data_IF_333154196949
#
_entry.id   IF_333154196949
#
_cell.length_a   1.000
_cell.length_b   1.000
_cell.length_c   1.000
_cell.angle_alpha   90.00
_cell.angle_beta   90.00
_cell.angle_gamma   90.00
#
_symmetry.space_group_name_H-M   'P 1'
#
loop_
_entity.id
_entity.type
_entity.pdbx_description
1 polymer ?
#
# COMPACT_ATOMS: atom_id res chain seq x y z
N UNK A 1 -29.01 14.67 11.69
CA UNK A 1 -29.32 15.43 9.97
C UNK A 1 -28.84 16.13 9.83
N UNK A 2 -27.05 16.23 8.88
CA UNK A 2 -26.63 17.12 8.81
C UNK A 2 -26.53 17.65 7.52
N UNK A 3 -26.78 18.92 6.87
CA UNK A 3 -27.32 19.50 5.90
C UNK A 3 -25.52 20.09 5.10
N UNK A 4 -25.13 18.70 4.50
CA UNK A 4 -23.71 19.20 3.63
C UNK A 4 -24.70 19.66 2.33
N UNK A 5 -25.67 21.05 2.34
CA UNK A 5 -25.76 21.37 1.15
C UNK A 5 -24.64 22.28 0.46
N UNK A 6 -23.75 22.13 0.17
CA UNK A 6 -23.00 23.26 -0.41
C UNK A 6 -21.65 22.99 -1.05
N UNK A 7 -22.25 23.53 -2.44
CA UNK A 7 -21.44 23.74 -4.00
C UNK A 7 -20.59 23.11 -3.91
N UNK A 8 -21.34 21.59 -4.92
CA UNK A 8 -20.69 20.75 -5.64
C UNK A 8 -21.12 21.46 -7.21
N UNK A 9 -19.91 21.58 -8.03
CA UNK A 9 -20.78 22.49 -9.42
C UNK A 9 -20.74 21.85 -10.43
N UNK A 10 -20.56 20.51 -10.50
CA UNK A 10 -20.86 19.75 -11.75
C UNK A 10 -22.36 18.55 -11.57
N UNK A 11 -22.93 18.37 -12.54
CA UNK A 11 -24.33 17.92 -12.31
C UNK A 11 -23.81 16.15 -11.73
N UNK A 12 -22.88 16.04 -11.80
CA UNK A 12 -22.23 14.50 -11.49
C UNK A 12 -21.61 14.33 -10.53
N UNK A 13 -21.25 15.50 -9.54
CA UNK A 13 -20.98 15.04 -8.38
C UNK A 13 -22.00 15.71 -7.48
N UNK A 14 -23.09 15.99 -8.10
CA UNK A 14 -24.22 15.91 -7.30
C UNK A 14 -24.90 14.49 -7.27
N UNK A 15 -25.01 14.00 -8.02
CA UNK A 15 -25.36 12.59 -8.34
C UNK A 15 -24.40 11.39 -7.39
N UNK A 16 -23.61 11.86 -7.70
CA UNK A 16 -22.47 10.87 -6.39
C UNK A 16 -23.14 11.12 -5.46
N UNK A 17 -22.80 12.31 -4.96
CA UNK A 17 -23.40 13.29 -3.51
C UNK A 17 -24.89 12.34 -3.42
N UNK A 18 -25.79 11.94 -3.93
CA UNK A 18 -27.05 11.42 -3.99
C UNK A 18 -26.68 9.94 -4.05
N UNK A 19 -26.14 9.23 -4.79
CA UNK A 19 -25.81 7.93 -4.48
C UNK A 19 -25.20 7.70 -2.89
N UNK A 20 -24.21 8.34 -2.59
CA UNK A 20 -23.28 8.35 -1.45
C UNK A 20 -24.23 7.95 -0.23
N UNK A 21 -25.49 9.50 -0.17
CA UNK A 21 -26.43 9.67 0.94
C UNK A 21 -27.54 8.25 1.11
N UNK A 22 -27.55 7.82 -0.10
CA UNK A 22 -28.89 6.63 -0.19
C UNK A 22 -28.40 5.47 0.12
N UNK A 23 -26.81 5.11 0.03
CA UNK A 23 -26.16 3.82 0.41
C UNK A 23 -25.70 4.23 2.00
N UNK A 24 -25.24 5.38 2.45
CA UNK A 24 -25.66 5.87 3.69
C UNK A 24 -26.94 5.20 4.66
N UNK A 25 -27.99 5.79 3.99
CA UNK A 25 -29.45 5.73 4.44
C UNK A 25 -30.05 3.92 4.29
N UNK A 26 -29.71 3.21 3.32
CA UNK A 26 -29.43 1.91 3.13
C UNK A 26 -28.45 1.03 4.59
N UNK A 27 -27.41 1.61 4.72
CA UNK A 27 -26.75 0.97 5.93
C UNK A 27 -27.30 0.96 7.29
N UNK A 28 -27.85 2.33 7.29
CA UNK A 28 -28.62 2.55 8.37
C UNK A 28 -29.91 2.22 8.44
N UNK A 29 -30.67 1.73 7.53
CA UNK A 29 -31.96 1.26 7.60
C UNK A 29 -32.51 0.02 7.88
N UNK A 30 -31.22 -0.89 6.89
CA UNK A 30 -30.96 -1.74 7.19
C UNK A 30 -30.22 -3.16 8.14
N UNK A 31 -29.52 -2.04 8.89
CA UNK A 31 -28.77 -2.92 10.41
C UNK A 31 -28.10 -3.26 9.72
N UNK A 32 -26.70 -2.54 8.74
CA UNK A 32 -26.00 -3.41 8.45
C UNK A 32 -24.53 -2.79 9.31
N UNK A 33 -24.96 -1.73 10.21
CA UNK A 33 -23.48 -0.73 10.92
C UNK A 33 -22.39 -1.62 11.08
N UNK A 34 -22.43 -3.03 11.76
CA UNK A 34 -22.10 -4.35 12.33
C UNK A 34 -21.04 -4.38 11.30
N UNK A 35 -21.40 -4.91 9.79
CA UNK A 35 -21.03 -5.62 9.01
C UNK A 35 -20.12 -4.30 7.99
N UNK A 36 -20.68 -3.19 7.76
CA UNK A 36 -20.18 -2.16 7.40
C UNK A 36 -18.51 -1.26 8.48
N UNK A 37 -19.01 -1.64 9.66
CA UNK A 37 -17.86 -1.32 10.62
C UNK A 37 -16.69 -2.53 10.35
N UNK A 38 -17.15 -3.60 10.14
CA UNK A 38 -15.66 -4.52 10.21
C UNK A 38 -15.52 -4.41 9.09
N UNK A 39 -16.42 -4.71 7.77
CA UNK A 39 -15.61 -3.56 6.21
C UNK A 39 -14.75 -2.90 6.39
N UNK A 40 -14.89 -1.74 6.86
CA UNK A 40 -14.35 -0.52 7.48
C UNK A 40 -13.12 -0.81 8.03
N UNK A 41 -13.18 -1.73 9.55
CA UNK A 41 -11.91 -1.99 9.78
C UNK A 41 -11.00 -3.14 9.03
N UNK A 42 -11.76 -3.84 7.88
CA UNK A 42 -10.79 -4.73 6.95
C UNK A 42 -9.83 -3.58 6.03
N UNK A 43 -10.80 -2.69 5.39
CA UNK A 43 -10.77 -2.08 4.02
C UNK A 43 -9.78 -0.86 4.65
N UNK A 44 -9.85 -0.23 5.96
CA UNK A 44 -8.91 0.54 5.88
C UNK A 44 -7.81 0.53 6.96
N UNK A 45 -7.45 -1.01 7.59
CA UNK A 45 -6.81 -1.50 7.94
C UNK A 45 -5.36 -0.96 7.18
N UNK A 46 -4.11 -0.37 8.11
CA UNK A 46 -2.71 -0.09 7.42
C UNK A 46 -2.19 -1.63 7.11
N UNK A 47 -2.54 -1.99 5.63
CA UNK A 47 -2.14 -2.99 4.45
C UNK A 47 -0.96 -2.80 3.60
N UNK A 48 0.09 -3.26 3.59
CA UNK A 48 0.87 -3.48 2.10
C UNK A 48 0.34 -2.95 1.13
N UNK A 49 0.85 -2.39 0.18
CA UNK A 49 0.38 -1.79 -0.86
C UNK A 49 0.12 -3.26 -2.22
N UNK A 50 -1.03 -3.29 -2.67
CA UNK A 50 -1.16 -4.39 -3.98
C UNK A 50 -0.17 -3.67 -5.04
N UNK A 51 0.48 -4.90 -5.21
CA UNK A 51 1.29 -4.90 -6.21
C UNK A 51 1.17 -6.00 -7.33
N UNK A 52 1.31 -5.50 -8.58
CA UNK A 52 0.97 -6.68 -9.76
C UNK A 52 2.16 -7.43 -10.12
N UNK A 53 3.28 -7.35 -9.55
CA UNK A 53 4.33 -7.92 -9.98
C UNK A 53 5.84 -7.71 -9.11
N UNK A 54 7.29 -8.30 -9.32
CA UNK A 54 8.30 -8.17 -8.09
C UNK A 54 9.26 -8.41 -9.77
N UNK A 55 10.21 -7.47 -9.48
CA UNK A 55 11.79 -7.51 -10.69
C UNK A 55 12.54 -7.31 -9.59
N UNK A 56 13.64 -8.03 -10.40
CA UNK A 56 14.90 -7.25 -9.59
C UNK A 56 16.00 -6.23 -10.07
N UNK A 57 15.12 -5.43 -11.47
CA UNK A 57 15.79 -4.41 -11.76
C UNK A 57 14.80 -3.86 -12.13
N UNK A 58 15.32 -2.23 -12.82
CA UNK A 58 13.88 -1.04 -13.15
C UNK A 58 14.09 -1.73 -14.85
N UNK A 59 14.89 -2.24 -15.33
CA UNK A 59 15.05 -2.66 -16.73
C UNK A 59 13.90 -3.34 -17.07
N UNK A 60 13.73 -4.75 -15.82
CA UNK A 60 13.29 -5.78 -16.52
C UNK A 60 11.53 -5.31 -15.76
N UNK A 61 11.09 -4.41 -14.90
CA UNK A 61 10.31 -3.94 -14.75
C UNK A 61 9.03 -2.72 -15.78
N UNK A 62 10.50 -2.38 -16.26
CA UNK A 62 9.99 -1.67 -18.16
C UNK A 62 9.94 -2.15 -18.64
N UNK A 63 10.49 -3.29 -18.94
CA UNK A 63 10.35 -4.11 -20.28
C UNK A 63 9.28 -5.42 -19.91
N UNK A 64 8.64 -5.50 -18.86
CA UNK A 64 7.33 -6.04 -18.33
C UNK A 64 6.19 -5.17 -18.60
N UNK A 65 6.04 -3.73 -18.54
CA UNK A 65 5.29 -3.04 -18.31
C UNK A 65 4.99 -2.67 -20.39
N UNK A 66 6.11 -2.71 -21.02
CA UNK A 66 6.30 -2.71 -22.25
C UNK A 66 5.80 -3.61 -23.18
N UNK A 67 5.63 -4.86 -22.62
CA UNK A 67 5.58 -6.14 -23.22
C UNK A 67 3.84 -6.26 -23.14
N UNK A 68 3.07 -5.36 -21.95
CA UNK A 68 1.68 -5.87 -21.59
C UNK A 68 0.81 -4.81 -22.49
N UNK A 69 -0.11 -5.61 -23.01
CA UNK A 69 -0.69 -5.36 -24.61
C UNK A 69 -1.42 -3.95 -23.84
N UNK A 70 -2.58 -4.21 -23.34
CA UNK A 70 -3.49 -3.30 -22.41
C UNK A 70 -3.12 -3.60 -20.76
N UNK A 71 -2.25 -3.01 -20.22
CA UNK A 71 -2.13 -2.89 -18.66
C UNK A 71 -3.47 -1.57 -17.83
N UNK A 72 -3.48 -2.11 -16.53
CA UNK A 72 -4.35 -0.98 -15.96
C UNK A 72 -4.01 0.50 -16.83
N UNK A 73 -4.67 1.39 -16.39
CA UNK A 73 -4.25 2.89 -16.29
C UNK A 73 -3.26 3.24 -15.19
N UNK A 74 -2.99 2.73 -13.98
CA UNK A 74 -2.04 2.53 -12.67
C UNK A 74 -1.85 1.75 -12.12
N UNK A 75 -0.79 1.30 -11.60
CA UNK A 75 -0.89 -0.10 -10.64
C UNK A 75 0.85 0.14 -9.87
N UNK A 76 0.56 -0.76 -8.91
CA UNK A 76 2.18 -0.84 -8.28
C UNK A 76 3.07 -2.01 -8.63
N UNK A 77 4.26 -2.04 -8.71
CA UNK A 77 5.53 -3.05 -8.72
C UNK A 77 6.24 -3.05 -7.71
N UNK A 78 7.06 -4.20 -7.60
CA UNK A 78 8.17 -4.30 -6.66
C UNK A 78 9.44 -3.99 -7.28
N UNK A 79 10.43 -3.69 -7.37
CA UNK A 79 11.41 -3.09 -7.86
C UNK A 79 12.83 -3.44 -7.06
N UNK A 80 13.70 -4.60 -6.83
CA UNK A 80 15.00 -4.76 -5.34
C UNK A 80 14.05 -4.50 -4.43
N UNK A 81 13.08 -4.71 -4.68
CA UNK A 81 12.11 -4.49 -3.37
C UNK A 81 11.70 -3.31 -2.78
N UNK A 82 12.04 -1.93 -3.90
CA UNK A 82 11.33 -0.89 -3.70
C UNK A 82 10.11 -0.74 -4.41
N UNK A 83 9.09 0.11 -3.82
CA UNK A 83 8.09 -0.02 -4.41
C UNK A 83 7.86 1.17 -5.71
N UNK A 84 7.68 0.60 -6.93
CA UNK A 84 7.14 1.88 -8.17
C UNK A 84 5.70 1.92 -8.56
N UNK A 85 5.20 2.80 -8.47
CA UNK A 85 4.19 3.03 -9.15
C UNK A 85 3.63 2.95 -11.24
N UNK A 86 3.17 1.93 -11.62
CA UNK A 86 3.49 2.63 -12.92
C UNK A 86 2.15 3.48 -13.46
N UNK A 87 2.43 3.64 -14.61
CA UNK A 87 1.40 4.75 -15.30
C UNK A 87 1.42 4.06 -16.93
N UNK A 88 -0.25 4.02 -17.39
CA UNK A 88 -0.58 3.96 -18.68
C UNK A 88 -1.17 4.77 -19.12
N UNK A 89 -1.18 6.25 -20.00
CA UNK A 89 -1.77 7.17 -20.55
C UNK A 89 -2.43 6.29 -21.88
N UNK A 90 -3.49 5.70 -22.40
CA UNK A 90 -4.06 4.69 -23.41
C UNK A 90 -4.04 5.65 -24.30
N UNK A 91 -4.27 7.42 -24.43
CA UNK A 91 -4.38 8.29 -25.61
C UNK A 91 -2.95 8.16 -25.89
N UNK A 92 -2.07 8.20 -25.07
CA UNK A 92 -0.98 8.82 -25.76
C UNK A 92 0.37 7.86 -25.42
N UNK A 93 -0.59 6.65 -25.77
CA UNK A 93 0.64 5.56 -25.90
C UNK A 93 1.67 5.77 -24.98
N UNK A 94 1.52 6.48 -23.57
CA UNK A 94 2.63 6.72 -22.80
C UNK A 94 2.62 5.96 -21.31
N UNK A 95 3.85 5.36 -21.12
CA UNK A 95 3.94 4.13 -20.01
C UNK A 95 5.52 4.57 -19.38
N UNK A 96 5.25 4.44 -18.22
CA UNK A 96 6.31 4.72 -16.96
C UNK A 96 6.47 4.01 -16.07
N UNK A 97 7.45 4.10 -15.23
CA UNK A 97 7.16 4.12 -13.56
C UNK A 97 7.66 5.20 -12.16
N UNK A 98 7.28 5.39 -11.71
CA UNK A 98 7.70 6.51 -10.77
C UNK A 98 8.26 5.59 -8.77
N UNK A 99 8.87 6.18 -8.84
CA UNK A 99 9.32 5.53 -7.24
C UNK A 99 8.18 6.34 -6.28
N UNK A 100 7.57 5.22 -5.41
CA UNK A 100 6.70 5.62 -4.35
C UNK A 100 7.32 5.27 -3.20
N UNK A 101 6.55 6.27 -2.12
CA UNK A 101 7.17 5.89 -0.21
C UNK A 101 5.86 5.52 0.04
N UNK A 102 5.03 4.25 -1.12
CA UNK A 102 3.83 3.82 0.20
C UNK A 102 4.51 3.05 1.47
N UNK A 103 5.27 2.17 1.33
CA UNK A 103 6.26 1.48 2.56
C UNK A 103 6.39 2.56 3.90
N UNK A 104 6.91 3.53 3.30
CA UNK A 104 7.48 4.88 4.06
C UNK A 104 6.34 5.01 5.24
N UNK A 105 5.27 5.53 4.13
CA UNK A 105 3.77 5.52 4.73
C UNK A 105 3.29 4.71 5.40
N UNK A 106 3.14 3.70 5.18
CA UNK A 106 2.71 2.53 6.01
C UNK A 106 3.60 2.41 7.39
N UNK A 107 4.98 1.97 7.03
CA UNK A 107 5.69 2.18 8.44
C UNK A 107 5.66 3.43 9.04
N UNK A 108 5.65 4.52 8.86
CA UNK A 108 5.62 5.49 9.61
C UNK A 108 3.77 5.87 10.64
N UNK A 109 3.08 5.52 9.59
CA UNK A 109 1.61 4.84 10.36
C UNK A 109 1.59 3.62 11.50
N UNK A 110 2.33 2.81 10.86
CA UNK A 110 2.13 1.85 12.26
C UNK A 110 3.06 1.87 13.22
N UNK A 111 3.75 3.05 13.38
CA UNK A 111 4.93 3.42 14.55
C UNK A 111 4.32 4.75 14.89
N UNK A 112 3.16 5.18 14.59
CA UNK A 112 2.85 6.51 15.25
C UNK A 112 1.72 6.18 16.76
N UNK A 113 1.41 4.80 16.81
CA UNK A 113 0.86 4.30 18.38
C UNK A 113 2.12 3.86 18.89
N UNK A 114 3.64 3.59 18.63
CA UNK A 114 4.85 3.08 18.86
C UNK A 114 5.08 1.84 18.32
N UNK A 115 6.61 1.58 18.54
CA UNK A 115 7.12 0.58 17.70
C UNK A 115 6.06 -1.22 18.08
N UNK A 116 5.50 -1.59 17.48
CA UNK A 116 4.97 -3.39 17.84
C UNK A 116 5.66 -4.01 18.01
N UNK A 117 5.48 -4.90 19.06
CA UNK A 117 6.51 -6.12 19.44
C UNK A 117 6.43 -6.89 18.04
N UNK A 118 7.77 -7.12 18.24
CA UNK A 118 8.59 -7.88 17.15
C UNK A 118 8.22 -9.21 17.73
N UNK A 119 7.67 -9.84 16.09
CA UNK A 119 7.04 -11.54 16.28
C UNK A 119 8.65 -12.28 16.31
N UNK A 120 9.99 -11.95 15.87
CA UNK A 120 11.00 -12.74 15.97
C UNK A 120 12.09 -11.74 15.88
N UNK A 121 13.65 -12.16 15.80
CA UNK A 121 14.62 -11.23 15.78
C UNK A 121 15.49 -12.22 15.44
N UNK A 122 16.52 -11.72 14.63
CA UNK A 122 17.58 -11.76 13.59
C UNK A 122 18.96 -11.68 14.23
N UNK A 123 19.83 -12.31 13.79
CA UNK A 123 21.47 -12.23 13.81
C UNK A 123 21.69 -11.32 12.31
N UNK A 124 21.50 -11.89 10.86
CA UNK A 124 21.14 -11.06 9.92
C UNK A 124 19.96 -11.16 8.47
N UNK A 125 19.95 -10.88 7.80
CA UNK A 125 19.30 -10.55 6.26
C UNK A 125 18.24 -11.91 5.93
N UNK A 126 19.39 -12.61 5.47
CA UNK A 126 19.68 -14.19 5.65
C UNK A 126 18.62 -14.92 6.54
N UNK A 127 18.98 -14.73 7.69
CA UNK A 127 18.28 -15.77 8.25
C UNK A 127 16.41 -15.65 8.48
N UNK A 128 16.57 -14.00 8.22
CA UNK A 128 14.89 -13.54 8.36
C UNK A 128 14.40 -14.07 7.86
N UNK A 129 15.09 -14.18 6.03
CA UNK A 129 14.16 -14.77 4.69
C UNK A 129 14.12 -15.90 4.99
N UNK A 130 14.94 -17.05 5.15
CA UNK A 130 14.75 -18.12 5.75
C UNK A 130 13.56 -18.48 6.10
N UNK A 131 13.58 -17.71 7.52
CA UNK A 131 12.39 -17.78 8.55
C UNK A 131 11.10 -17.78 7.59
N UNK A 132 11.02 -16.20 7.17
CA UNK A 132 9.86 -16.29 6.87
C UNK A 132 9.52 -16.93 5.76
N UNK A 133 10.55 -17.39 4.55
CA UNK A 133 10.07 -18.55 3.60
C UNK A 133 9.57 -19.71 4.50
N UNK A 134 9.97 -20.28 5.79
CA UNK A 134 9.20 -21.60 6.28
C UNK A 134 7.39 -21.40 6.48
N UNK A 135 7.26 -19.98 6.84
CA UNK A 135 5.76 -19.97 6.74
C UNK A 135 5.09 -20.25 6.48
N UNK A 136 4.22 -21.40 6.94
CA UNK A 136 2.91 -22.09 6.59
C UNK A 136 1.74 -21.22 5.82
N UNK A 137 1.32 -19.75 6.89
CA UNK A 137 0.45 -18.99 6.99
C UNK A 137 1.27 -17.65 7.30
N UNK A 138 1.74 -17.05 6.45
CA UNK A 138 2.49 -15.76 7.12
C UNK A 138 1.19 -14.67 7.18
N UNK A 139 1.52 -13.63 8.36
CA UNK A 139 0.60 -12.27 8.13
C UNK A 139 1.02 -11.64 7.20
N UNK A 140 -0.24 -10.69 6.83
CA UNK A 140 0.62 -9.79 5.32
C UNK A 140 1.87 -8.92 5.96
N UNK A 141 1.90 -8.48 7.26
CA UNK A 141 2.89 -7.53 7.82
C UNK A 141 3.39 -8.01 9.07
N UNK A 142 4.28 -8.06 9.35
CA UNK A 142 5.05 -8.35 11.01
C UNK A 142 6.47 -7.29 11.05
N UNK A 143 6.41 -7.10 12.40
CA UNK A 143 7.82 -6.44 12.89
C UNK A 143 8.50 -7.68 12.97
N UNK A 144 9.78 -7.38 12.87
CA UNK A 144 10.54 -7.95 13.27
C UNK A 144 12.33 -7.74 13.42
N UNK A 145 13.20 -7.90 14.34
CA UNK A 145 14.13 -7.48 14.73
C UNK A 145 15.67 -7.84 13.65
N UNK A 146 16.20 -7.38 13.14
CA UNK A 146 17.63 -8.02 12.31
C UNK A 146 18.64 -6.70 12.95
N UNK A 147 19.82 -7.62 13.77
CA UNK A 147 20.69 -6.92 14.30
C UNK A 147 20.80 -5.77 15.01
N UNK A 148 19.17 -6.21 15.72
CA UNK A 148 19.06 -5.07 16.53
C UNK A 148 18.18 -3.87 16.15
N UNK A 149 18.25 -3.89 14.47
CA UNK A 149 17.34 -2.84 14.08
C UNK A 149 15.77 -3.28 13.65
N UNK A 150 15.25 -2.60 13.60
CA UNK A 150 13.15 -3.20 13.39
C UNK A 150 13.01 -2.77 12.07
N UNK A 151 12.49 -4.17 11.64
CA UNK A 151 12.24 -4.16 10.26
C UNK A 151 10.85 -4.80 9.97
N UNK A 152 10.10 -3.66 8.71
CA UNK A 152 8.82 -4.07 8.89
C UNK A 152 8.96 -5.45 7.59
N UNK A 153 8.40 -7.10 8.03
CA UNK A 153 8.65 -7.44 7.19
C UNK A 153 6.81 -7.79 6.26
N UNK A 154 7.37 -7.58 5.12
CA UNK A 154 5.88 -7.60 4.32
C UNK A 154 6.02 -9.08 3.20
N UNK A 155 4.32 -9.01 3.54
CA UNK A 155 4.02 -10.43 2.67
C UNK A 155 2.72 -10.31 1.46
N UNK A 156 3.25 -10.50 -0.10
CA UNK A 156 2.21 -10.22 -1.06
C UNK A 156 1.80 -11.28 -1.33
N UNK A 157 0.57 -11.82 -0.82
CA UNK A 157 0.06 -12.80 -0.75
C UNK A 157 -0.33 -13.22 -2.68
N UNK A 158 -0.42 -12.33 -3.29
CA UNK A 158 -0.97 -12.58 -4.87
C UNK A 158 0.29 -12.76 -5.80
N UNK A 159 1.57 -12.26 -5.18
CA UNK A 159 2.80 -12.97 -5.37
C UNK A 159 3.29 -14.17 -4.55
N UNK A 160 3.17 -14.99 -3.82
CA UNK A 160 3.86 -15.32 -2.94
C UNK A 160 5.34 -14.69 -2.44
N UNK A 161 5.48 -13.26 -2.22
CA UNK A 161 6.75 -12.99 -2.59
C UNK A 161 6.85 -12.01 -1.64
N UNK A 162 7.45 -11.66 -0.75
CA UNK A 162 7.92 -11.34 0.68
C UNK A 162 9.32 -10.08 0.30
N UNK A 163 8.83 -9.05 0.97
CA UNK A 163 10.08 -8.05 0.99
C UNK A 163 10.34 -7.73 2.84
N UNK A 164 11.64 -7.29 3.09
CA UNK A 164 11.97 -7.00 4.23
C UNK A 164 12.62 -5.57 3.82
N UNK A 165 11.68 -4.67 4.99
CA UNK A 165 12.23 -3.05 4.52
C UNK A 165 12.58 -2.68 5.94
N UNK A 166 13.78 -1.95 6.75
CA UNK A 166 14.15 -1.57 7.69
C UNK A 166 13.25 -0.20 7.84
N UNK A 167 13.46 0.02 9.41
CA UNK A 167 12.41 1.37 9.44
C UNK A 167 13.00 2.56 9.42
N UNK A 168 14.07 2.69 9.01
CA UNK A 168 15.10 3.43 8.90
C UNK A 168 14.73 4.26 7.51
N UNK A 169 14.26 3.56 6.68
CA UNK A 169 13.51 4.39 4.77
C UNK A 169 12.76 4.97 4.97
N UNK A 170 12.11 5.16 6.29
CA UNK A 170 11.18 6.33 6.81
C UNK A 170 11.67 8.21 6.71
N UNK A 171 13.14 7.86 7.10
CA UNK A 171 13.57 9.02 7.05
C UNK A 171 14.17 9.14 5.04
N UNK A 172 14.04 8.61 4.23
CA UNK A 172 13.79 9.18 2.75
C UNK A 172 12.83 9.78 2.56
N UNK A 173 11.49 9.58 3.16
CA UNK A 173 10.28 10.34 3.09
C UNK A 173 10.33 11.86 3.38
N UNK A 174 10.58 11.63 4.84
CA UNK A 174 11.21 13.21 5.29
C UNK A 174 11.45 14.08 5.21
N UNK A 175 12.78 13.42 4.40
CA UNK A 175 13.90 14.15 3.49
C UNK A 175 13.10 14.86 2.12
N UNK A 176 12.35 13.96 1.52
CA UNK A 176 11.27 14.23 0.44
C UNK A 176 10.35 15.04 0.95
N UNK A 177 9.92 15.02 1.67
CA UNK A 177 8.48 15.98 2.49
C UNK A 177 9.19 17.37 2.90
N UNK A 178 10.95 16.98 3.13
CA UNK A 178 10.93 18.74 3.49
C UNK A 178 11.94 19.45 2.27
N UNK A 179 12.19 18.74 1.20
CA UNK A 179 12.56 19.36 -0.27
C UNK A 179 11.66 20.08 -0.61
N UNK A 180 10.27 19.47 -0.56
CA UNK A 180 9.03 19.70 -1.61
C UNK A 180 8.70 20.73 -0.68
N UNK A 181 8.85 21.78 0.81
CA UNK A 181 8.02 22.69 1.46
C UNK A 181 9.25 23.80 1.00
N UNK A 182 8.05 24.95 0.77
CA UNK A 182 9.29 26.46 0.14
C UNK A 182 9.58 27.09 1.35
#
# INVERSE_FOLDING_TARGET
MVRIRGELHLPEEKELASVIIDALHFIASTGQHTAFEAFRRDALAPRPPHVFASFRTREEAEAWLYHQPEPPAQGQVLVAGEYYQFYYFRELNRRGLLPQFTVEMLIRLLMEEGPPATVASFVSHDEAEDWLAKQLAPPTHAFISIGGEYHLAVFHENLHHRAIHPVSIVERLEKWEREQRP
#
